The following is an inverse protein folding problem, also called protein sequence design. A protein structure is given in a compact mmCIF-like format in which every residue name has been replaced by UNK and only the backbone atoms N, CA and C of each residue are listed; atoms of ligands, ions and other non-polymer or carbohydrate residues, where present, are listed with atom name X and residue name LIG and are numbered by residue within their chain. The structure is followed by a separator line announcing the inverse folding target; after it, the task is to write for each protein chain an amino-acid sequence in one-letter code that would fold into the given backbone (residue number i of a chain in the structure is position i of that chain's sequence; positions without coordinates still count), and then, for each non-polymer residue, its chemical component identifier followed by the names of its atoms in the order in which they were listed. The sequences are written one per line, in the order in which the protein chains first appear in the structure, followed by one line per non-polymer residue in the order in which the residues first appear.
data_IF_484218200466
#
_entry.id   IF_484218200466
#
_cell.length_a   1.000
_cell.length_b   1.000
_cell.length_c   1.000
_cell.angle_alpha   90.00
_cell.angle_beta   90.00
_cell.angle_gamma   90.00
#
_symmetry.space_group_name_H-M   'P 1'
#
loop_
_entity.id
_entity.type
_entity.pdbx_description
1 polymer ?
#
# COMPACT_ATOMS: atom_id res chain seq x y z
N UNK A 1 12.12 -15.79 0.07
CA UNK A 1 10.71 -15.16 0.51
C UNK A 1 10.81 -13.61 0.18
N UNK A 2 9.70 -12.84 -0.38
CA UNK A 2 9.65 -11.64 -0.09
C UNK A 2 10.44 -10.98 1.45
N UNK A 3 11.33 -9.92 1.43
CA UNK A 3 11.04 -9.13 2.89
C UNK A 3 9.95 -8.17 2.88
N UNK A 4 9.78 -7.70 3.91
CA UNK A 4 9.00 -6.88 4.53
C UNK A 4 8.83 -5.56 3.38
N UNK A 5 10.24 -5.36 3.32
CA UNK A 5 10.55 -4.04 2.63
C UNK A 5 10.26 -4.09 1.05
N UNK A 6 10.26 -5.58 0.41
CA UNK A 6 9.91 -5.71 -0.60
C UNK A 6 8.46 -5.52 -1.23
N UNK A 7 7.17 -6.03 -0.21
CA UNK A 7 6.21 -6.64 -0.11
C UNK A 7 5.40 -5.10 -0.34
N UNK A 8 6.03 -3.68 0.89
CA UNK A 8 5.44 -2.44 0.71
C UNK A 8 5.61 -1.94 -0.77
N UNK A 9 7.07 -2.16 -1.44
CA UNK A 9 7.36 -1.78 -2.20
C UNK A 9 6.24 -1.99 -3.64
N UNK A 10 6.70 -3.56 -3.49
CA UNK A 10 5.14 -4.15 -4.48
C UNK A 10 3.59 -3.44 -4.58
N UNK A 11 3.40 -3.42 -3.10
CA UNK A 11 1.92 -2.55 -2.87
C UNK A 11 2.48 -1.02 -3.46
N UNK A 12 3.03 0.09 -3.19
CA UNK A 12 3.09 1.12 -3.64
C UNK A 12 3.23 1.41 -4.99
N UNK A 13 4.20 0.26 -5.71
CA UNK A 13 4.20 0.17 -7.25
C UNK A 13 2.49 -0.18 -7.51
N UNK A 14 2.23 -1.25 -6.97
CA UNK A 14 0.92 -1.58 -7.72
C UNK A 14 -0.47 -0.92 -6.86
N UNK A 15 0.02 0.17 -6.26
CA UNK A 15 -1.21 1.09 -6.08
C UNK A 15 -1.25 2.20 -6.91
N UNK A 16 0.71 2.82 -7.89
CA UNK A 16 0.32 3.02 -8.37
C UNK A 16 -0.06 3.03 -10.11
N UNK A 17 -0.21 1.80 -10.50
CA UNK A 17 -0.25 0.83 -11.55
C UNK A 17 -1.71 0.85 -11.91
N UNK A 18 -2.45 1.01 -10.79
CA UNK A 18 -4.01 0.23 -10.44
C UNK A 18 -4.49 -1.20 -10.80
N UNK A 19 -2.82 -2.27 -10.16
CA UNK A 19 -2.58 -3.42 -11.00
C UNK A 19 -3.52 -4.16 -8.89
N UNK A 20 -4.89 -4.45 -9.47
CA UNK A 20 -5.15 -4.96 -8.32
C UNK A 20 -5.02 -6.39 -8.13
N UNK A 21 -4.11 -7.02 -9.13
CA UNK A 21 -3.82 -8.06 -8.38
C UNK A 21 -2.21 -8.42 -7.80
N UNK A 22 -1.75 -7.45 -8.17
CA UNK A 22 -0.42 -7.18 -7.41
C UNK A 22 -0.73 -6.34 -5.96
N UNK A 23 -1.53 -5.84 -5.77
CA UNK A 23 -1.77 -5.49 -4.43
C UNK A 23 -2.81 -6.51 -3.73
N UNK A 24 -3.55 -7.10 -4.23
CA UNK A 24 -4.27 -8.18 -3.29
C UNK A 24 -3.38 -9.78 -3.19
N UNK A 25 -1.86 -9.44 -4.25
CA UNK A 25 -0.80 -10.89 -3.90
C UNK A 25 0.14 -10.30 -2.65
N UNK A 26 -0.04 -8.98 -2.05
CA UNK A 26 1.07 -8.20 -0.78
C UNK A 26 0.06 -7.93 0.29
N UNK A 27 -1.65 -7.24 0.67
CA UNK A 27 -1.91 -7.50 1.23
C UNK A 27 -2.33 -8.46 2.08
N UNK A 28 -2.23 -8.72 3.42
CA UNK A 28 -2.96 -10.20 3.84
C UNK A 28 -4.41 -10.34 4.19
N UNK A 29 -4.59 -11.88 4.28
CA UNK A 29 -6.00 -11.79 5.39
C UNK A 29 -5.44 -12.77 6.73
N UNK A 30 -5.42 -12.16 7.51
CA UNK A 30 -6.35 -10.80 7.94
C UNK A 30 -5.21 -9.80 7.84
N UNK A 31 -5.89 -8.64 7.65
CA UNK A 31 -5.80 -6.93 7.83
C UNK A 31 -6.11 -5.87 8.40
N UNK A 32 -4.92 -5.49 9.37
CA UNK A 32 -6.05 -3.86 9.66
C UNK A 32 -5.07 -2.96 9.23
N UNK A 33 -5.86 -1.61 8.31
CA UNK A 33 -5.34 -0.44 8.30
C UNK A 33 -5.75 0.63 8.68
N UNK A 34 -5.11 1.68 8.97
CA UNK A 34 -5.03 3.25 9.70
C UNK A 34 -4.71 4.06 8.95
N UNK A 35 -5.33 5.30 8.97
CA UNK A 35 -5.06 6.54 8.19
C UNK A 35 -5.56 7.39 9.21
N UNK A 36 -5.27 9.00 9.07
CA UNK A 36 -5.74 10.08 9.65
C UNK A 36 -7.25 10.31 9.73
N UNK A 37 -8.01 9.56 8.46
CA UNK A 37 -9.46 9.00 8.40
C UNK A 37 -10.18 8.19 8.74
N UNK A 38 -9.12 6.90 8.53
CA UNK A 38 -9.92 5.70 8.98
C UNK A 38 -8.93 4.73 10.34
N UNK A 39 -9.81 3.74 11.19
CA UNK A 39 -9.59 3.38 11.95
C UNK A 39 -9.70 1.68 11.64
N UNK A 40 -8.70 0.92 12.11
CA UNK A 40 -8.40 -1.01 11.90
C UNK A 40 -9.30 -1.09 10.27
N UNK A 41 -9.12 -0.85 9.85
CA UNK A 41 -10.03 -1.39 8.40
C UNK A 41 -9.65 -2.57 8.10
N UNK A 42 -10.58 -3.56 8.27
CA UNK A 42 -10.20 -4.86 7.38
C UNK A 42 -9.92 -4.75 5.83
N UNK A 43 -9.33 -5.88 5.61
CA UNK A 43 -8.97 -6.04 4.17
C UNK A 43 -10.19 -5.90 3.10
N UNK A 44 -11.44 -6.03 3.08
CA UNK A 44 -12.26 -5.88 2.37
C UNK A 44 -12.81 -4.53 2.33
N UNK A 45 -12.68 -4.09 3.47
CA UNK A 45 -12.96 -2.77 3.82
C UNK A 45 -12.23 -1.38 3.48
N UNK A 46 -10.73 -2.04 3.18
CA UNK A 46 -9.40 -1.09 2.75
C UNK A 46 -10.44 -0.99 1.13
N UNK A 47 -9.74 -2.32 0.08
CA UNK A 47 -10.02 -2.40 -0.68
C UNK A 47 -11.74 -1.43 -1.24
N UNK A 48 -12.63 -1.75 -0.61
CA UNK A 48 -13.84 -0.62 -0.60
C UNK A 48 -13.63 0.43 -0.83
N UNK A 49 -13.17 0.73 0.29
CA UNK A 49 -13.04 2.26 0.97
C UNK A 49 -11.64 3.61 0.08
N UNK A 50 -10.47 2.46 0.59
CA UNK A 50 -8.87 3.45 0.01
C UNK A 50 -8.44 2.93 -1.29
N UNK A 51 -8.95 1.82 -1.74
CA UNK A 51 -8.15 1.60 -3.16
C UNK A 51 -8.58 2.37 -3.92
N UNK A 52 -10.22 2.96 -3.99
CA UNK A 52 -10.46 3.90 -5.50
C UNK A 52 -9.78 4.85 -5.27
N UNK A 53 -8.98 5.30 -4.27
CA UNK A 53 -8.39 6.69 -4.41
C UNK A 53 -6.93 6.55 -5.13
N UNK A 54 -6.22 5.52 -5.70
CA UNK A 54 -5.28 5.19 -6.66
C UNK A 54 -5.98 5.66 -7.88
N UNK A 55 -6.83 6.27 -8.44
CA UNK A 55 -7.87 7.06 -9.22
C UNK A 55 -7.27 8.04 -9.43
N UNK A 56 -6.98 8.60 -8.48
CA UNK A 56 -6.07 10.16 -8.13
C UNK A 56 -4.63 10.38 -8.21
N UNK A 57 -4.67 9.25 -8.07
CA UNK A 57 -2.72 9.31 -8.33
C UNK A 57 -2.69 9.35 -9.24
N UNK A 58 -1.68 10.03 -10.12
CA UNK A 58 -0.97 10.22 -11.15
C UNK A 58 0.31 9.68 -11.38
N UNK A 59 0.99 9.70 -9.86
CA UNK A 59 2.39 9.43 -9.84
C UNK A 59 3.03 9.05 -8.54
N UNK A 60 3.37 8.29 -8.18
CA UNK A 60 4.19 7.50 -6.58
C UNK A 60 5.47 7.21 -6.79
N UNK A 61 6.30 8.22 -5.96
CA UNK A 61 8.02 7.87 -6.38
C UNK A 61 8.55 7.14 -4.41
N UNK A 62 8.81 6.17 -5.01
CA UNK A 62 9.72 6.03 -3.31
C UNK A 62 11.01 6.71 -2.96
N UNK A 63 11.05 7.13 -1.74
CA UNK A 63 12.04 7.99 -1.52
C UNK A 63 13.22 6.89 -0.87
N UNK A 64 12.25 6.76 0.54
CA UNK A 64 13.22 5.97 1.58
C UNK A 64 12.44 4.98 2.08
N UNK A 65 13.00 3.92 2.72
CA UNK A 65 12.47 2.77 3.28
C UNK A 65 13.30 1.67 4.42
N UNK A 66 13.09 1.32 5.10
CA UNK A 66 13.98 0.59 6.12
C UNK A 66 13.00 -0.61 6.43
N UNK A 67 13.49 -1.77 7.23
CA UNK A 67 12.98 -2.97 7.60
C UNK A 67 13.75 -3.42 8.41
N UNK A 68 12.91 -4.02 9.62
CA UNK A 68 13.52 -4.42 11.24
C UNK A 68 12.45 -6.11 11.04
N UNK A 69 12.88 -6.86 11.02
CA UNK A 69 12.18 -8.16 11.37
C UNK A 69 11.14 -8.29 10.28
N UNK A 70 9.89 -8.47 10.96
CA UNK A 70 8.51 -8.22 10.00
C UNK A 70 8.36 -7.32 10.00
N UNK A 71 8.80 -5.98 10.02
CA UNK A 71 8.24 -4.46 9.95
C UNK A 71 9.36 -3.84 8.39
N UNK A 72 8.03 -2.92 7.70
CA UNK A 72 9.10 -2.36 7.24
C UNK A 72 8.32 -0.86 6.82
N UNK A 73 8.99 0.15 6.71
CA UNK A 73 7.96 1.71 6.51
C UNK A 73 9.22 2.05 5.33
N UNK A 74 8.06 2.69 4.44
CA UNK A 74 8.78 3.80 3.18
C UNK A 74 7.90 5.29 3.49
N UNK A 75 9.19 5.83 2.67
CA UNK A 75 8.32 7.31 2.53
C UNK A 75 8.60 7.79 1.13
N UNK A 76 7.19 7.91 0.52
CA UNK A 76 7.50 8.73 -1.03
C UNK A 76 6.41 9.53 -1.38
N UNK A 77 6.56 10.04 -2.24
CA UNK A 77 5.98 11.24 -2.64
C UNK A 77 5.05 11.11 -3.94
N UNK A 78 4.12 11.82 -3.71
CA UNK A 78 2.44 11.42 -4.76
C UNK A 78 2.28 12.50 -5.11
N UNK A 79 2.30 12.55 -7.06
CA UNK A 79 1.32 13.36 -7.57
C UNK A 79 -0.40 13.14 -8.09
N UNK A 80 -1.27 14.04 -7.68
CA UNK A 80 -2.37 13.88 -7.86
C UNK A 80 -2.91 14.86 -8.91
N UNK A 81 -3.93 14.62 -9.81
CA UNK A 81 -4.61 15.05 -10.70
C UNK A 81 -5.80 15.64 -10.34
#
# INVERSE_FOLDING_TARGET
MLGPLDAVKIALQAYADKDRDAIEAVIGDPYSFTSPLDNALSRKTYFTRCWPNSEACTGMKFIHGAQQGHWAFIVYETTTG
#
